data_IF_317888910488
#
_entry.id   IF_317888910488
#
_cell.length_a   1.000
_cell.length_b   1.000
_cell.length_c   1.000
_cell.angle_alpha   90.00
_cell.angle_beta   90.00
_cell.angle_gamma   90.00
#
_symmetry.space_group_name_H-M   'P 1'
#
loop_
_entity.id
_entity.type
_entity.pdbx_description
1 polymer ?
#
# COMPACT_ATOMS: atom_id res chain seq x y z
N UNK A 1 -12.93 -3.82 -19.79
CA UNK A 1 -13.77 -4.37 -18.58
C UNK A 1 -12.79 -3.68 -17.12
N UNK A 2 -13.23 -3.15 -16.51
CA UNK A 2 -12.66 -3.25 -15.15
C UNK A 2 -13.15 -4.19 -13.84
N UNK A 3 -12.83 -4.61 -13.22
CA UNK A 3 -12.75 -5.63 -11.95
C UNK A 3 -14.09 -5.03 -11.21
N UNK A 4 -15.00 -5.57 -10.82
CA UNK A 4 -15.54 -5.26 -9.50
C UNK A 4 -14.81 -4.55 -8.05
N UNK A 5 -14.96 -3.94 -7.33
CA UNK A 5 -14.48 -3.32 -6.17
C UNK A 5 -14.48 -4.65 -4.94
N UNK A 6 -13.57 -5.06 -4.58
CA UNK A 6 -13.66 -5.48 -3.22
C UNK A 6 -13.82 -4.18 -2.33
N UNK A 7 -14.34 -5.15 -0.53
CA UNK A 7 -14.73 -4.76 0.39
C UNK A 7 -13.82 -3.15 0.64
N UNK A 8 -12.26 -3.52 0.67
CA UNK A 8 -11.15 -2.62 1.34
C UNK A 8 -11.50 -1.46 0.03
N UNK A 9 -11.71 -1.67 -1.27
CA UNK A 9 -12.15 -0.68 -2.48
C UNK A 9 -13.14 0.39 -2.11
N UNK A 10 -13.98 -0.48 -1.33
CA UNK A 10 -15.50 0.48 -1.59
C UNK A 10 -14.92 0.85 -0.16
N UNK A 11 -14.37 0.82 0.78
CA UNK A 11 -14.10 1.67 2.05
C UNK A 11 -12.64 2.95 1.27
N UNK A 12 -12.22 2.24 0.74
CA UNK A 12 -10.68 3.10 0.13
C UNK A 12 -11.62 4.75 -0.18
N UNK A 13 -12.50 4.23 -0.74
CA UNK A 13 -13.01 5.30 -2.16
C UNK A 13 -14.24 6.14 -0.99
N UNK A 14 -14.60 5.46 -0.44
CA UNK A 14 -15.61 6.21 0.54
C UNK A 14 -14.78 7.47 1.56
N UNK A 15 -13.83 6.39 2.39
CA UNK A 15 -12.64 7.16 3.02
C UNK A 15 -12.08 8.59 2.26
N UNK A 16 -11.46 8.25 1.11
CA UNK A 16 -10.91 9.39 0.36
C UNK A 16 -12.25 10.48 -0.07
N UNK A 17 -13.23 10.36 -0.48
CA UNK A 17 -14.23 10.95 -0.39
C UNK A 17 -14.39 12.13 1.04
N UNK A 18 -13.99 11.82 1.86
CA UNK A 18 -14.70 12.44 3.45
C UNK A 18 -13.44 12.77 3.55
N UNK A 19 -12.18 12.41 3.66
CA UNK A 19 -10.61 13.00 3.59
C UNK A 19 -9.96 13.38 2.59
N UNK A 20 -10.38 14.47 2.18
CA UNK A 20 -9.70 14.47 0.42
C UNK A 20 -8.25 15.18 0.60
N UNK A 21 -7.40 14.79 0.48
CA UNK A 21 -5.83 15.46 0.22
C UNK A 21 -5.12 14.54 1.86
N UNK A 22 -5.83 14.50 2.49
CA UNK A 22 -5.28 13.28 3.75
C UNK A 22 -5.26 11.85 3.49
N UNK A 23 -6.40 11.05 3.42
CA UNK A 23 -6.23 9.87 2.76
C UNK A 23 -4.69 9.25 1.77
N UNK A 24 -3.93 9.18 2.74
CA UNK A 24 -2.55 8.53 1.69
C UNK A 24 -2.92 6.96 2.58
N UNK A 25 -2.26 6.39 1.18
CA UNK A 25 -2.64 4.64 0.94
C UNK A 25 -1.99 3.86 2.35
N UNK A 26 -1.13 4.75 3.44
CA UNK A 26 -1.13 3.85 4.68
C UNK A 26 -1.82 4.33 5.65
N UNK A 27 -2.73 5.61 5.74
CA UNK A 27 -3.32 5.58 6.37
C UNK A 27 -5.07 5.21 6.31
N UNK A 28 -5.02 4.65 5.29
CA UNK A 28 -6.33 3.73 4.70
C UNK A 28 -5.83 2.07 5.07
N UNK A 29 -4.49 2.01 5.17
CA UNK A 29 -4.86 1.29 5.40
C UNK A 29 -4.76 0.61 6.72
N UNK A 30 -3.86 1.23 7.85
CA UNK A 30 -4.11 1.40 9.53
C UNK A 30 -5.74 1.46 9.63
N UNK A 31 -6.31 2.24 9.30
CA UNK A 31 -8.02 2.38 9.15
C UNK A 31 -8.51 1.00 9.26
N UNK A 32 -8.04 0.59 8.27
CA UNK A 32 -8.89 -0.52 7.44
C UNK A 32 -7.99 -1.71 8.27
N UNK A 33 -7.40 -1.88 8.87
CA UNK A 33 -6.72 -2.95 9.73
C UNK A 33 -7.22 -2.63 11.18
N UNK A 34 -7.56 -1.74 11.60
CA UNK A 34 -8.05 -1.49 12.84
C UNK A 34 -9.34 -1.74 12.82
N UNK A 35 -10.19 -1.24 12.10
CA UNK A 35 -11.59 -1.87 11.79
C UNK A 35 -12.26 -3.18 12.53
N UNK A 36 -13.38 -3.35 13.38
CA UNK A 36 -13.87 -4.31 13.62
C UNK A 36 -14.24 -5.09 12.34
N UNK A 37 -14.51 -6.48 12.26
CA UNK A 37 -15.37 -7.56 11.58
C UNK A 37 -16.85 -6.83 11.42
N UNK A 38 -17.45 -6.51 12.37
CA UNK A 38 -19.26 -5.79 12.44
C UNK A 38 -19.16 -4.14 11.46
N UNK A 39 -17.94 -3.53 11.48
CA UNK A 39 -17.66 -1.60 11.04
C UNK A 39 -17.33 -2.72 9.23
N UNK A 40 -16.77 -3.79 9.28
CA UNK A 40 -15.98 -3.97 8.10
C UNK A 40 -17.51 -5.09 7.54
N UNK A 41 -18.25 -5.28 7.97
CA UNK A 41 -19.52 -5.75 7.47
C UNK A 41 -20.33 -5.30 6.10
N UNK A 42 -20.67 -3.92 6.31
CA UNK A 42 -21.06 -3.02 5.61
C UNK A 42 -20.40 -2.74 4.16
N UNK A 43 -19.43 -2.97 4.23
CA UNK A 43 -18.39 -2.67 3.23
C UNK A 43 -18.30 -4.11 2.49
N UNK A 44 -18.12 -5.01 3.15
CA UNK A 44 -18.62 -6.67 2.50
C UNK A 44 -19.85 -6.60 1.92
N UNK A 45 -20.66 -6.36 2.39
CA UNK A 45 -22.08 -6.85 1.53
C UNK A 45 -22.19 -5.83 0.77
N UNK A 46 -21.71 -4.49 0.48
CA UNK A 46 -21.80 -3.41 -0.62
C UNK A 46 -20.62 -4.05 -1.72
N UNK A 47 -19.21 -4.45 -1.60
CA UNK A 47 -18.95 -5.34 -1.98
C UNK A 47 -19.49 -6.70 -2.74
N UNK A 48 -19.96 -7.63 -2.53
CA UNK A 48 -20.76 -8.83 -2.60
C UNK A 48 -21.69 -8.59 -3.88
N UNK A 49 -22.81 -6.97 -3.25
CA UNK A 49 -23.75 -6.55 -4.12
C UNK A 49 -23.01 -6.44 -5.50
N UNK A 50 -21.72 -5.01 -5.62
CA UNK A 50 -21.04 -5.20 -7.07
C UNK A 50 -20.56 -5.92 -7.29
N UNK A 51 -20.49 -7.14 -7.24
CA UNK A 51 -20.04 -8.16 -7.61
C UNK A 51 -21.12 -9.08 -7.86
N UNK A 52 -21.73 -9.66 -7.04
CA UNK A 52 -23.11 -9.78 -8.08
C UNK A 52 -24.20 -8.95 -9.46
N UNK A 53 -24.19 -7.90 -8.89
CA UNK A 53 -24.45 -7.07 -9.99
C UNK A 53 -23.70 -7.03 -11.63
N UNK A 54 -22.15 -6.94 -11.35
CA UNK A 54 -20.98 -7.11 -12.40
C UNK A 54 -21.65 -8.40 -13.06
N UNK A 55 -21.28 -9.83 -12.41
CA UNK A 55 -21.50 -11.63 -13.14
C UNK A 55 -23.05 -11.12 -13.90
N UNK A 56 -24.26 -10.54 -13.46
CA UNK A 56 -25.23 -10.48 -13.75
C UNK A 56 -25.33 -10.02 -15.57
N UNK A 57 -24.57 -8.82 -15.39
CA UNK A 57 -24.08 -8.01 -16.58
C UNK A 57 -23.50 -8.64 -17.38
N UNK A 58 -22.20 -9.10 -16.68
CA UNK A 58 -21.49 -9.59 -18.10
C UNK A 58 -21.23 -11.18 -17.45
N UNK A 59 -22.05 -11.57 -18.05
CA UNK A 59 -21.97 -13.29 -17.73
C UNK A 59 -20.43 -14.01 -18.67
N UNK A 60 -20.23 -13.27 -19.47
CA UNK A 60 -19.19 -14.03 -20.69
C UNK A 60 -17.68 -13.37 -19.97
N UNK A 61 -18.02 -12.30 -18.71
CA UNK A 61 -16.38 -11.85 -17.97
C UNK A 61 -15.68 -12.81 -17.53
N UNK A 62 -14.27 -13.16 -18.24
CA UNK A 62 -13.29 -14.27 -18.02
C UNK A 62 -12.19 -12.70 -17.54
N UNK A 63 -12.12 -13.12 -16.60
CA UNK A 63 -10.53 -13.22 -15.98
C UNK A 63 -9.21 -12.85 -16.13
N UNK A 64 -8.49 -12.06 -16.74
CA UNK A 64 -7.57 -12.37 -17.44
C UNK A 64 -6.23 -11.74 -16.57
N UNK A 65 -5.25 -13.22 -15.92
CA UNK A 65 -4.52 -13.13 -15.46
C UNK A 65 -3.23 -12.15 -16.14
N UNK A 66 -2.99 -10.99 -16.49
CA UNK A 66 -1.71 -10.66 -16.56
C UNK A 66 0.01 -10.73 -15.87
N UNK A 67 0.29 -11.93 -16.23
CA UNK A 67 1.61 -12.38 -15.87
C UNK A 67 2.46 -11.15 -15.89
N UNK A 68 2.65 -10.14 -15.36
CA UNK A 68 3.63 -9.11 -15.69
C UNK A 68 4.95 -10.13 -15.51
N UNK A 69 5.55 -9.93 -17.11
CA UNK A 69 7.37 -9.86 -16.88
C UNK A 69 7.97 -8.95 -16.20
N UNK A 70 7.80 -9.19 -15.08
CA UNK A 70 8.49 -7.86 -14.24
C UNK A 70 9.57 -8.15 -14.25
N UNK A 71 10.60 -7.21 -15.16
CA UNK A 71 11.70 -7.33 -15.55
C UNK A 71 12.81 -7.20 -14.26
N UNK A 72 13.45 -8.41 -14.16
CA UNK A 72 14.85 -8.23 -13.05
C UNK A 72 15.77 -7.16 -12.45
N UNK A 73 14.81 -5.78 -13.26
CA UNK A 73 15.87 -4.58 -12.75
C UNK A 73 15.55 -3.61 -11.58
N UNK A 74 14.73 -4.48 -10.64
CA UNK A 74 14.74 -3.46 -9.27
C UNK A 74 15.74 -4.03 -8.64
N UNK A 75 16.52 -5.32 -8.46
CA UNK A 75 18.11 -5.52 -7.84
C UNK A 75 18.94 -4.39 -8.02
N UNK A 76 18.94 -3.65 -9.45
CA UNK A 76 20.16 -3.06 -9.93
C UNK A 76 19.64 -1.37 -9.29
N UNK A 77 18.29 -1.16 -9.27
CA UNK A 77 18.31 0.17 -8.55
C UNK A 77 18.66 0.30 -6.93
N UNK A 78 18.42 -0.76 -6.49
CA UNK A 78 18.79 -1.02 -4.74
C UNK A 78 20.05 -1.34 -4.58
N UNK A 79 21.02 -1.85 -5.25
CA UNK A 79 22.55 -2.02 -5.25
C UNK A 79 23.74 -1.23 -6.31
N UNK A 80 22.58 0.28 -6.47
CA UNK A 80 23.40 1.28 -6.73
C UNK A 80 24.79 1.85 -5.46
N UNK A 81 26.01 1.84 -6.37
CA UNK A 81 26.98 2.42 -5.71
C UNK A 81 26.70 3.39 -4.88
N UNK A 82 26.13 4.55 -5.55
CA UNK A 82 25.54 5.60 -4.51
C UNK A 82 24.55 5.70 -3.38
N UNK A 83 23.61 4.81 -3.06
CA UNK A 83 22.96 3.98 -2.39
C UNK A 83 23.77 3.36 -0.96
N UNK A 84 24.43 2.82 -1.82
CA UNK A 84 25.96 1.64 -0.66
C UNK A 84 26.45 2.77 -0.03
N UNK A 85 27.22 3.47 -1.01
CA UNK A 85 27.40 4.96 -0.33
C UNK A 85 26.98 5.49 1.06
N UNK A 86 26.20 6.33 0.63
CA UNK A 86 24.78 6.94 1.40
C UNK A 86 24.43 6.16 2.63
N UNK A 87 24.65 4.45 2.60
CA UNK A 87 24.46 3.50 4.31
C UNK A 87 25.30 3.76 4.71
N UNK A 88 26.51 3.29 4.22
CA UNK A 88 27.91 3.46 4.89
C UNK A 88 28.23 4.89 5.28
N UNK A 89 27.87 6.21 4.72
CA UNK A 89 28.51 7.25 5.40
C UNK A 89 27.31 7.49 6.70
N UNK A 90 26.21 6.65 6.25
CA UNK A 90 24.83 6.93 7.62
C UNK A 90 25.55 6.31 8.82
N UNK A 91 26.49 4.55 8.55
CA UNK A 91 26.84 3.96 9.64
C UNK A 91 28.44 4.54 10.56
N UNK A 92 28.87 5.72 9.38
CA UNK A 92 30.00 6.10 9.63
C UNK A 92 29.74 7.00 10.80
N UNK A 93 28.68 8.24 10.19
CA UNK A 93 28.12 9.30 11.61
C UNK A 93 27.79 8.85 12.31
N UNK A 94 26.76 7.45 12.78
CA UNK A 94 26.33 6.96 13.41
C UNK A 94 27.23 6.31 14.32
N UNK A 95 28.69 5.78 14.75
CA UNK A 95 29.33 5.58 15.15
C UNK A 95 30.47 6.03 15.86
N UNK A 96 30.45 7.73 16.28
CA UNK A 96 30.89 8.33 16.47
C UNK A 96 30.96 8.76 18.16
N UNK A 97 31.96 8.17 18.78
CA UNK A 97 31.48 8.41 20.45
C UNK A 97 31.26 9.60 20.70
N UNK A 98 30.76 9.62 21.76
CA UNK A 98 30.80 11.45 21.62
C UNK A 98 31.60 11.92 22.74
N UNK A 99 32.88 12.85 22.10
CA UNK A 99 33.45 13.62 22.56
C UNK A 99 33.53 14.18 23.92
N UNK A 100 34.05 13.14 24.97
CA UNK A 100 34.51 13.80 26.19
C UNK A 100 34.68 15.01 26.23
N UNK A 101 34.05 16.11 27.12
CA UNK A 101 35.07 16.84 27.24
C UNK A 101 35.63 16.81 28.25
N UNK A 102 37.31 17.55 27.93
CA UNK A 102 38.26 17.34 28.80
C UNK A 102 38.57 18.86 29.83
N UNK A 103 37.91 19.13 30.59
CA UNK A 103 38.19 20.00 31.82
C UNK A 103 39.50 20.22 31.90
N UNK A 104 40.02 21.19 31.43
CA UNK A 104 40.93 21.44 32.34
C UNK A 104 41.28 23.60 32.65
#
# INVERSE_FOLDING_TARGET
MKKPMNAFFVFSKSYRKENPGKATPEEIGLKWGSMSARDRERYVEDSNRMKNQFILENPDFKEKRTRSVRRKNRKFMNNSPEKMREELLFKEYTNKPPKKMQEK
#
